data_IF_127016260367
#
_entry.id   IF_127016260367
#
_cell.length_a   1.000
_cell.length_b   1.000
_cell.length_c   1.000
_cell.angle_alpha   90.00
_cell.angle_beta   90.00
_cell.angle_gamma   90.00
#
_symmetry.space_group_name_H-M   'P 1'
#
loop_
_entity.id
_entity.type
_entity.pdbx_description
1 polymer ?
#
# COMPACT_ATOMS: atom_id res chain seq x y z
N UNK A 1 -15.25 12.98 2.77
CA UNK A 1 -14.90 12.63 1.57
C UNK A 1 -13.55 11.56 1.48
N UNK A 2 -13.31 10.80 0.82
CA UNK A 2 -12.29 9.85 0.89
C UNK A 2 -11.31 10.92 -0.07
N UNK A 3 -10.32 11.02 0.44
CA UNK A 3 -9.05 11.31 -0.72
C UNK A 3 -8.47 10.38 -1.07
N UNK A 4 -8.62 10.34 -2.70
CA UNK A 4 -7.98 9.09 -3.36
C UNK A 4 -6.86 9.90 -4.45
N UNK A 5 -5.91 9.56 -3.96
CA UNK A 5 -4.19 9.82 -4.69
C UNK A 5 -4.40 9.18 -5.66
N UNK A 6 -3.92 9.54 -7.06
CA UNK A 6 -4.13 9.70 -8.47
C UNK A 6 -2.21 8.41 -8.48
N UNK A 7 -2.32 8.43 -9.27
CA UNK A 7 -1.04 7.18 -9.78
C UNK A 7 0.34 8.27 -9.98
N UNK A 8 0.31 9.22 -10.55
CA UNK A 8 1.32 10.58 -10.10
C UNK A 8 1.48 11.31 -9.03
N UNK A 9 0.37 11.06 -8.08
CA UNK A 9 0.53 11.75 -7.00
C UNK A 9 1.22 10.83 -5.55
N UNK A 10 1.38 9.78 -6.25
CA UNK A 10 1.28 8.47 -5.60
C UNK A 10 3.02 8.16 -5.96
N UNK A 11 3.84 8.10 -7.16
CA UNK A 11 4.60 8.08 -7.97
C UNK A 11 5.69 9.35 -7.17
N UNK A 12 4.99 10.50 -7.39
CA UNK A 12 5.47 11.95 -6.51
C UNK A 12 5.94 11.41 -4.93
N UNK A 13 4.80 11.38 -4.31
CA UNK A 13 5.25 10.77 -2.78
C UNK A 13 6.92 10.00 -2.67
N UNK A 14 7.00 8.81 -3.39
CA UNK A 14 7.19 7.93 -3.05
C UNK A 14 8.66 7.72 -3.80
N UNK A 15 8.92 9.33 -4.68
CA UNK A 15 10.22 9.77 -5.05
C UNK A 15 10.38 8.90 -6.07
N UNK A 16 9.70 8.18 -7.01
CA UNK A 16 9.74 7.06 -8.24
C UNK A 16 9.09 7.72 -9.44
N UNK A 17 9.71 7.32 -10.61
CA UNK A 17 9.31 8.11 -12.02
C UNK A 17 8.86 7.16 -13.24
N UNK A 18 9.70 5.62 -12.56
CA UNK A 18 9.78 4.72 -13.67
C UNK A 18 9.13 3.17 -12.97
N UNK A 19 8.23 3.35 -11.99
CA UNK A 19 7.77 2.26 -11.17
C UNK A 19 6.57 1.49 -11.91
N UNK A 20 6.29 0.62 -11.95
CA UNK A 20 5.07 0.14 -12.11
C UNK A 20 4.40 -0.51 -10.97
N UNK A 21 3.81 1.20 -10.61
CA UNK A 21 2.91 1.04 -9.49
C UNK A 21 1.53 -0.02 -9.93
N UNK A 22 1.40 -0.69 -9.49
CA UNK A 22 0.35 -1.48 -9.83
C UNK A 22 -0.44 -1.17 -8.43
N UNK A 23 -1.31 0.39 -8.97
CA UNK A 23 -2.60 0.26 -8.28
C UNK A 23 -3.09 -1.01 -8.52
N UNK A 24 -3.45 -2.15 -7.45
CA UNK A 24 -4.45 -2.84 -7.38
C UNK A 24 -5.41 -1.89 -6.79
N UNK A 25 -6.53 -1.80 -7.93
CA UNK A 25 -7.90 -1.24 -7.43
C UNK A 25 -8.50 -1.82 -6.41
N UNK A 26 -8.02 -1.81 -5.23
CA UNK A 26 -8.47 -1.66 -3.97
C UNK A 26 -7.57 -0.73 -2.85
N UNK A 27 -8.35 0.78 -2.80
CA UNK A 27 -7.49 0.87 -1.54
C UNK A 27 -8.33 0.23 -0.58
N UNK A 28 -7.68 -0.20 -0.12
CA UNK A 28 -8.04 -1.08 1.08
C UNK A 28 -7.82 -0.42 2.30
N UNK A 29 -8.70 0.46 2.45
CA UNK A 29 -9.43 1.46 3.39
C UNK A 29 -8.83 0.85 4.71
N UNK A 30 -8.19 1.45 5.44
CA UNK A 30 -7.69 1.16 6.72
C UNK A 30 -9.09 1.39 7.40
N UNK A 31 -9.45 0.40 8.01
CA UNK A 31 -10.52 0.45 8.80
C UNK A 31 -10.40 1.40 9.92
N UNK A 32 -10.74 2.15 10.54
CA UNK A 32 -10.35 3.13 11.98
C UNK A 32 -9.41 4.32 11.40
N UNK A 33 -9.17 4.29 10.48
CA UNK A 33 -8.44 5.58 9.43
C UNK A 33 -8.62 5.85 7.68
N UNK A 34 -9.80 6.49 7.78
CA UNK A 34 -10.85 6.82 6.43
C UNK A 34 -9.88 7.68 5.36
N UNK A 35 -8.57 8.02 5.95
CA UNK A 35 -7.24 9.09 4.94
C UNK A 35 -6.23 8.39 4.99
N UNK A 36 -6.54 6.81 5.31
CA UNK A 36 -5.24 6.12 5.16
C UNK A 36 -5.57 5.11 3.96
N UNK A 37 -4.54 4.65 2.82
CA UNK A 37 -4.84 2.89 2.08
C UNK A 37 -3.58 2.84 1.80
N UNK A 38 -3.42 1.61 1.56
CA UNK A 38 -2.58 0.70 0.95
C UNK A 38 -1.79 0.72 -0.73
N UNK A 39 -1.00 0.94 -0.54
CA UNK A 39 -0.24 0.81 -2.12
C UNK A 39 0.84 -0.09 -1.91
N UNK A 40 0.66 -1.23 -3.34
CA UNK A 40 1.42 -2.11 -3.33
C UNK A 40 2.11 -1.56 -5.00
N UNK A 41 4.14 -1.45 -4.61
CA UNK A 41 4.84 -1.42 -5.43
C UNK A 41 5.47 -2.76 -5.74
N UNK A 42 6.20 -2.81 -7.12
CA UNK A 42 6.75 -3.44 -7.88
C UNK A 42 8.04 -3.04 -8.21
N UNK A 43 9.64 -4.05 -7.29
CA UNK A 43 10.64 -3.20 -7.52
C UNK A 43 11.59 -4.65 -8.15
N UNK A 44 12.19 -4.47 -8.70
CA UNK A 44 13.69 -6.06 -9.04
C UNK A 44 12.70 -7.35 -8.07
N UNK A 45 11.76 -7.70 -8.58
CA UNK A 45 11.26 -8.84 -8.12
C UNK A 45 10.84 -8.80 -6.70
N UNK A 46 10.73 -7.52 -5.89
CA UNK A 46 10.51 -7.41 -4.96
C UNK A 46 9.00 -6.36 -4.51
N UNK A 47 8.24 -6.70 -3.82
CA UNK A 47 6.92 -6.49 -3.58
C UNK A 47 7.10 -5.44 -2.42
N UNK A 48 6.49 -4.24 -2.25
CA UNK A 48 6.58 -3.43 -1.23
C UNK A 48 5.31 -2.92 -1.16
N UNK A 49 5.05 -2.43 0.46
CA UNK A 49 3.85 -1.89 0.82
C UNK A 49 3.88 -0.91 1.54
N UNK A 50 2.98 0.03 0.85
CA UNK A 50 3.48 1.23 1.25
C UNK A 50 1.82 1.66 2.12
N UNK A 51 1.77 2.25 3.30
CA UNK A 51 0.50 3.09 3.96
C UNK A 51 0.77 4.46 3.32
N UNK A 52 -0.34 4.65 2.80
CA UNK A 52 -1.00 6.36 2.00
C UNK A 52 -1.44 6.73 2.98
N UNK A 53 -1.44 8.25 4.03
CA UNK A 53 -1.95 8.72 4.81
C UNK A 53 -2.01 9.99 3.95
N UNK A 54 -2.93 10.74 4.24
CA UNK A 54 -3.38 12.30 3.84
C UNK A 54 -3.27 13.25 5.23
N UNK A 55 -2.58 14.60 5.11
CA UNK A 55 -2.49 14.89 6.41
C UNK A 55 -3.33 16.07 6.01
N UNK A 56 -4.63 16.46 6.23
CA UNK A 56 -5.27 17.70 6.33
C UNK A 56 -5.37 18.75 6.83
N UNK A 57 -3.79 18.71 7.83
CA UNK A 57 -3.40 19.93 8.32
C UNK A 57 -2.38 20.65 7.00
N UNK A 58 -1.88 19.67 6.47
CA UNK A 58 -0.80 20.22 5.60
C UNK A 58 -1.43 20.41 3.81
N UNK A 59 -2.77 19.59 3.76
CA UNK A 59 -2.68 19.41 2.37
C UNK A 59 -2.01 18.35 1.92
N UNK A 60 -0.97 17.54 2.26
CA UNK A 60 -0.36 16.38 1.88
C UNK A 60 -0.23 15.14 1.92
N UNK A 61 0.07 14.33 1.34
CA UNK A 61 0.06 13.36 1.06
C UNK A 61 1.55 12.54 1.78
N UNK A 62 2.00 11.46 2.69
CA UNK A 62 2.80 10.67 3.23
C UNK A 62 2.73 9.29 2.73
N UNK A 63 4.09 8.56 2.46
CA UNK A 63 3.89 7.19 2.76
C UNK A 63 4.84 6.84 3.37
N UNK A 64 4.53 5.74 4.06
CA UNK A 64 5.44 4.74 5.03
C UNK A 64 5.36 3.48 4.55
N UNK A 65 6.80 2.89 4.64
CA UNK A 65 6.75 1.59 4.01
C UNK A 65 6.56 0.37 5.27
N UNK A 66 5.35 -0.57 5.08
CA UNK A 66 4.86 -1.43 6.08
C UNK A 66 5.46 -2.65 6.22
N UNK A 67 5.67 -3.35 4.97
CA UNK A 67 6.24 -4.45 4.58
C UNK A 67 6.75 -4.69 3.12
N UNK A 68 8.02 -5.28 3.14
CA UNK A 68 8.90 -5.38 1.97
C UNK A 68 9.25 -7.43 1.53
N UNK A 69 8.79 -7.60 0.63
CA UNK A 69 9.07 -9.55 0.58
C UNK A 69 9.26 -9.54 -1.12
N UNK A 70 9.76 -10.67 -1.45
CA UNK A 70 10.13 -11.45 -2.80
C UNK A 70 9.07 -11.79 -3.63
N UNK A 71 9.00 -11.09 -5.11
CA UNK A 71 8.13 -11.52 -6.11
C UNK A 71 7.96 -12.56 -5.97
N UNK A 72 7.06 -13.25 -6.03
CA UNK A 72 6.61 -14.99 -5.90
C UNK A 72 5.45 -15.44 -4.97
N UNK A 73 5.88 -14.86 -3.47
CA UNK A 73 4.87 -14.42 -2.82
C UNK A 73 3.62 -13.91 -2.96
N UNK A 74 2.18 -14.62 -3.96
CA UNK A 74 1.01 -13.45 -3.54
C UNK A 74 1.10 -12.86 -2.28
N UNK A 75 0.63 -11.81 -1.92
CA UNK A 75 0.54 -11.12 -1.00
C UNK A 75 -0.89 -10.77 -1.36
N UNK A 76 -1.90 -11.50 -1.28
CA UNK A 76 -3.16 -10.82 -1.00
C UNK A 76 -3.75 -10.55 0.19
N UNK A 77 -4.06 -9.35 0.26
CA UNK A 77 -4.23 -8.44 1.77
C UNK A 77 -5.76 -7.94 1.65
N UNK A 78 -6.44 -9.32 2.52
CA UNK A 78 -7.41 -9.17 2.30
C UNK A 78 -8.22 -8.21 2.93
N UNK A 79 -7.61 -7.92 4.47
CA UNK A 79 -8.08 -6.89 5.34
C UNK A 79 -6.98 -5.69 5.93
N UNK A 80 -7.18 -4.60 6.38
CA UNK A 80 -6.26 -3.28 6.89
C UNK A 80 -7.15 -2.93 7.85
N UNK A 81 -6.78 -2.49 9.21
CA UNK A 81 -7.27 -2.02 10.38
C UNK A 81 -6.41 -1.62 11.23
N UNK A 82 -6.56 -0.16 11.62
CA UNK A 82 -5.86 0.64 12.83
C UNK A 82 -6.24 0.38 13.91
N UNK A 83 -6.18 -0.39 15.00
CA UNK A 83 -6.43 -0.72 16.45
C UNK A 83 -5.22 0.12 17.39
N UNK A 84 -5.40 0.61 17.88
CA UNK A 84 -4.82 1.17 19.16
C UNK A 84 -3.38 1.84 18.16
N UNK A 85 -3.34 2.13 17.30
CA UNK A 85 -2.22 2.91 16.68
C UNK A 85 -1.25 1.91 15.80
N UNK A 86 -2.27 0.76 16.06
CA UNK A 86 -1.23 -0.55 15.47
C UNK A 86 -1.78 -0.99 14.11
N UNK A 87 -1.20 -0.84 12.81
CA UNK A 87 -1.99 -1.44 11.64
C UNK A 87 -1.62 -2.49 11.68
N UNK A 88 -3.20 -3.56 11.36
CA UNK A 88 -2.92 -4.80 10.95
C UNK A 88 -3.25 -5.27 10.39
N UNK A 89 -2.50 -6.39 9.15
CA UNK A 89 -2.58 -6.66 7.63
C UNK A 89 -2.79 -7.85 8.15
N UNK A 90 -3.77 -8.67 7.56
CA UNK A 90 -4.38 -9.99 7.03
C UNK A 90 -4.17 -9.88 5.87
N UNK A 91 -2.73 -11.20 5.39
CA UNK A 91 -2.48 -11.77 4.17
C UNK A 91 -2.44 -12.96 3.84
N UNK A 92 -2.67 -13.53 2.91
CA UNK A 92 -2.65 -14.81 2.20
C UNK A 92 -1.51 -14.90 1.42
N UNK A 93 -0.29 -15.48 1.81
CA UNK A 93 0.92 -15.70 1.28
C UNK A 93 0.54 -16.99 0.43
N UNK A 94 0.04 -17.03 -0.95
CA UNK A 94 0.34 -18.11 -1.90
C UNK A 94 2.00 -17.96 -2.12
N UNK A 95 2.87 -19.26 -1.82
CA UNK A 95 3.86 -19.84 -2.72
C UNK A 95 3.19 -20.49 -3.78
N UNK A 96 3.70 -20.34 -4.85
CA UNK A 96 3.51 -20.82 -6.10
C UNK A 96 4.52 -21.98 -6.08
N UNK A 97 4.33 -22.78 -4.95
CA UNK A 97 4.59 -24.07 -5.19
C UNK A 97 5.13 -24.68 -6.59
N UNK A 98 6.05 -25.34 -7.41
CA UNK A 98 5.82 -25.83 -8.29
C UNK A 98 5.37 -26.58 -8.95
N UNK A 99 4.23 -26.39 -10.31
CA UNK A 99 3.95 -27.68 -11.60
C UNK A 99 4.38 -26.37 -12.46
#
# INVERSE_FOLDING_TARGET
MAHEADAATIAAVLGVTNALIELQEFPIRVQGDPDAFLVRRLVDRRQILYLMRWNPHTDQWTAREVMRGEVGQHLVINNAAVDGGTIRLNFVTHTKDEV
#
